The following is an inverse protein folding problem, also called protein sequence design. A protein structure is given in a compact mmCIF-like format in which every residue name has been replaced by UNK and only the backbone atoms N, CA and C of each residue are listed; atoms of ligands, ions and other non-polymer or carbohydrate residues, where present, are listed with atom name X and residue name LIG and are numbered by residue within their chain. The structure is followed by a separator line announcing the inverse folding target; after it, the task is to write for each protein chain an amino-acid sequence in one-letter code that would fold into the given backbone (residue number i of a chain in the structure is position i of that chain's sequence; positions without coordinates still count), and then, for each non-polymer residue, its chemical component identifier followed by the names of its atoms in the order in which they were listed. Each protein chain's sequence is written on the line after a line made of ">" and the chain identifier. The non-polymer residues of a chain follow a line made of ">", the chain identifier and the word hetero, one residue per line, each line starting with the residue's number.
data_IF_773140607531
#
_entry.id   IF_773140607531
#
_cell.length_a   1.000
_cell.length_b   1.000
_cell.length_c   1.000
_cell.angle_alpha   90.00
_cell.angle_beta   90.00
_cell.angle_gamma   90.00
#
_symmetry.space_group_name_H-M   'P 1'
#
loop_
_entity.id
_entity.type
_entity.pdbx_description
1 polymer ?
#
# COMPACT_ATOMS: atom_id res chain seq x y z
N UNK A 1 5.87 2.59 -16.06
CA UNK A 1 5.45 3.97 -14.89
C UNK A 1 3.66 3.94 -14.67
N UNK A 2 3.29 4.68 -15.70
CA UNK A 2 1.54 4.64 -15.61
C UNK A 2 1.02 3.15 -15.97
N UNK A 3 1.31 2.24 -16.36
CA UNK A 3 0.63 0.36 -16.34
C UNK A 3 0.86 0.24 -14.69
N UNK A 4 1.60 0.51 -13.99
CA UNK A 4 1.86 0.70 -12.26
C UNK A 4 0.46 1.43 -12.04
N UNK A 5 0.78 2.31 -11.82
CA UNK A 5 0.12 3.43 -11.22
C UNK A 5 -1.69 3.24 -11.38
N UNK A 6 -1.59 2.59 -13.01
CA UNK A 6 -2.93 1.91 -13.55
C UNK A 6 -3.62 0.52 -12.61
N UNK A 7 -2.35 -0.52 -12.25
CA UNK A 7 -2.69 -1.53 -11.20
C UNK A 7 -2.98 -0.88 -9.81
N UNK A 8 -2.09 -0.28 -9.43
CA UNK A 8 -2.25 0.72 -8.58
C UNK A 8 -3.58 1.08 -8.10
N UNK A 9 -4.30 1.48 -9.39
CA UNK A 9 -5.58 2.26 -9.20
C UNK A 9 -6.97 0.85 -9.30
N UNK A 10 -6.71 0.38 -10.49
CA UNK A 10 -7.55 -1.07 -10.15
C UNK A 10 -7.68 -1.60 -8.92
N UNK A 11 -6.45 -2.23 -8.37
CA UNK A 11 -6.36 -2.66 -6.73
C UNK A 11 -6.78 -1.68 -5.47
N UNK A 12 -7.14 -0.15 -5.95
CA UNK A 12 -7.88 0.79 -5.22
C UNK A 12 -8.98 1.02 -5.32
N UNK A 13 -9.44 0.49 -6.44
CA UNK A 13 -10.76 0.66 -6.86
C UNK A 13 -11.55 -0.83 -5.83
N UNK A 14 -10.90 -2.02 -6.39
CA UNK A 14 -11.47 -2.81 -5.64
C UNK A 14 -11.08 -2.77 -4.34
N UNK A 15 -10.18 -2.52 -3.93
CA UNK A 15 -10.74 -2.64 -2.33
C UNK A 15 -11.41 -1.20 -1.57
N UNK A 16 -11.80 -0.73 -2.14
CA UNK A 16 -12.89 0.80 -2.20
C UNK A 16 -14.23 -0.03 -1.91
N UNK A 17 -14.33 -1.25 -2.70
CA UNK A 17 -15.28 -1.49 -3.00
C UNK A 17 -15.67 -3.32 -2.39
N UNK A 18 -14.72 -3.12 -1.28
CA UNK A 18 -14.61 -4.21 -0.12
C UNK A 18 -14.57 -5.67 -0.83
N UNK A 19 -14.20 -5.70 -2.49
CA UNK A 19 -14.20 -6.57 -3.23
C UNK A 19 -12.81 -7.39 -2.88
N UNK A 20 -12.50 -9.10 -3.24
CA UNK A 20 -11.75 -9.82 -3.65
C UNK A 20 -11.03 -9.53 -5.20
N UNK A 21 -10.28 -10.38 -5.87
CA UNK A 21 -9.76 -10.23 -6.79
C UNK A 21 -10.87 -11.27 -7.56
N UNK A 22 -11.34 -12.32 -7.01
CA UNK A 22 -12.57 -13.02 -7.28
C UNK A 22 -14.06 -12.70 -7.36
N UNK A 23 -14.30 -11.13 -7.04
CA UNK A 23 -15.80 -11.32 -6.50
C UNK A 23 -16.29 -10.86 -8.55
N UNK A 24 -15.31 -10.01 -9.20
CA UNK A 24 -15.75 -10.22 -10.65
C UNK A 24 -16.15 -10.86 -11.19
N UNK A 25 -15.36 -11.64 -11.23
CA UNK A 25 -15.28 -12.79 -11.78
C UNK A 25 -16.53 -13.61 -11.31
N UNK A 26 -16.87 -13.95 -9.98
CA UNK A 26 -18.25 -15.10 -9.44
C UNK A 26 -18.86 -14.22 -9.75
N UNK A 27 -19.51 -13.01 -10.31
CA UNK A 27 -20.65 -12.18 -10.68
C UNK A 27 -21.06 -12.56 -12.13
N UNK A 28 -19.67 -12.07 -12.80
CA UNK A 28 -19.67 -12.48 -14.23
C UNK A 28 -20.31 -14.09 -14.49
N UNK A 29 -19.49 -15.23 -13.75
CA UNK A 29 -20.40 -16.28 -13.99
C UNK A 29 -21.25 -16.86 -13.80
N UNK A 30 -22.02 -15.78 -12.73
CA UNK A 30 -23.84 -15.97 -12.62
C UNK A 30 -24.14 -15.51 -13.13
N UNK A 31 -24.18 -14.14 -13.33
CA UNK A 31 -24.71 -13.21 -14.77
C UNK A 31 -24.45 -13.68 -16.32
N UNK A 32 -23.18 -14.37 -16.64
CA UNK A 32 -23.38 -14.38 -17.55
C UNK A 32 -22.46 -13.50 -18.58
N UNK A 33 -21.58 -12.72 -18.49
CA UNK A 33 -20.52 -11.50 -19.36
C UNK A 33 -19.21 -12.06 -19.22
N UNK A 34 -18.67 -11.69 -19.58
CA UNK A 34 -16.74 -11.92 -19.66
C UNK A 34 -16.32 -10.82 -19.07
N UNK A 35 -15.36 -11.20 -17.98
CA UNK A 35 -14.33 -10.86 -17.17
C UNK A 35 -13.30 -11.12 -17.24
N UNK A 36 -12.10 -10.35 -16.57
CA UNK A 36 -10.48 -11.28 -16.60
C UNK A 36 -11.02 -12.19 -15.45
N UNK A 37 -9.95 -13.23 -15.17
CA UNK A 37 -9.50 -14.32 -14.96
C UNK A 37 -8.97 -13.63 -13.85
N UNK A 38 -8.86 -13.84 -12.69
CA UNK A 38 -8.12 -13.84 -11.08
C UNK A 38 -6.87 -13.45 -11.23
N UNK A 39 -6.30 -14.22 -11.73
CA UNK A 39 -4.75 -14.30 -12.22
C UNK A 39 -4.06 -12.84 -13.19
N UNK A 40 -5.46 -12.75 -14.29
CA UNK A 40 -4.97 -11.74 -15.11
C UNK A 40 -4.94 -9.93 -14.55
N UNK A 41 -6.42 -10.31 -13.68
CA UNK A 41 -6.55 -9.14 -12.47
C UNK A 41 -5.40 -8.94 -11.97
N UNK A 42 -4.66 -9.57 -11.36
CA UNK A 42 -3.45 -9.51 -10.12
C UNK A 42 -2.43 -9.38 -10.76
N UNK A 43 -1.57 -10.23 -11.91
CA UNK A 43 -1.15 -9.85 -12.76
C UNK A 43 -1.08 -7.74 -13.57
N UNK A 44 -2.10 -7.60 -13.55
CA UNK A 44 -2.81 -5.88 -14.11
C UNK A 44 -2.15 -4.81 -12.39
N UNK A 45 -2.90 -5.59 -11.37
CA UNK A 45 -2.74 -4.79 -9.71
C UNK A 45 -1.22 -4.92 -9.69
N UNK A 46 -0.63 -5.81 -9.86
CA UNK A 46 1.24 -5.71 -9.76
C UNK A 46 1.92 -4.87 -10.72
N UNK A 47 0.99 -3.93 -11.27
CA UNK A 47 1.83 -3.52 -12.90
C UNK A 47 2.58 -4.35 -13.77
N UNK A 48 2.62 -5.02 -13.55
CA UNK A 48 3.36 -6.73 -14.79
C UNK A 48 2.91 -6.66 -15.40
N UNK A 49 1.70 -6.23 -16.63
CA UNK A 49 0.80 -6.16 -17.43
C UNK A 49 1.68 -5.60 -18.37
N UNK A 50 2.91 -5.92 -19.08
CA UNK A 50 3.71 -5.55 -20.23
C UNK A 50 2.89 -5.04 -21.75
N UNK A 51 2.00 -5.97 -21.90
CA UNK A 51 1.17 -6.48 -23.24
C UNK A 51 0.08 -7.04 -22.85
N UNK A 52 -0.99 -5.83 -22.47
CA UNK A 52 -2.20 -6.29 -21.82
C UNK A 52 -3.18 -6.28 -23.46
N UNK A 53 -3.62 -7.22 -23.58
CA UNK A 53 -5.06 -7.82 -24.33
C UNK A 53 -5.97 -6.73 -24.67
N UNK A 54 -6.38 -5.92 -25.63
CA UNK A 54 -8.26 -5.00 -25.46
C UNK A 54 -9.17 -5.64 -25.07
N UNK A 55 -9.17 -7.02 -25.11
CA UNK A 55 -10.25 -7.63 -24.76
C UNK A 55 -10.34 -7.34 -22.79
N UNK A 56 -8.85 -7.30 -22.57
CA UNK A 56 -8.98 -6.97 -20.80
C UNK A 56 -10.03 -5.39 -20.71
N UNK A 57 -9.80 -4.60 -21.17
CA UNK A 57 -9.90 -3.20 -21.20
C UNK A 57 -11.46 -3.38 -21.58
N UNK A 58 -12.09 -4.24 -22.32
CA UNK A 58 -13.67 -4.16 -22.54
C UNK A 58 -14.04 -4.70 -21.10
N UNK A 59 -13.48 -6.24 -21.07
CA UNK A 59 -13.93 -7.00 -19.66
C UNK A 59 -14.01 -5.91 -18.51
N UNK A 60 -13.15 -4.43 -18.43
CA UNK A 60 -12.68 -3.97 -17.39
C UNK A 60 -13.99 -3.04 -17.09
N UNK A 61 -14.45 -2.57 -18.41
CA UNK A 61 -15.36 -1.40 -18.59
C UNK A 61 -16.60 -1.81 -18.83
N UNK A 62 -17.06 -3.27 -19.04
CA UNK A 62 -18.45 -4.10 -18.87
C UNK A 62 -18.30 -4.59 -17.86
N UNK A 63 -17.99 -4.64 -16.60
CA UNK A 63 -18.11 -4.59 -15.11
C UNK A 63 -18.02 -3.44 -14.49
N UNK A 64 -17.72 -2.05 -14.98
CA UNK A 64 -17.93 -0.91 -14.44
C UNK A 64 -18.87 0.17 -15.24
N UNK A 65 -19.55 -0.46 -16.19
CA UNK A 65 -20.77 0.20 -17.06
C UNK A 65 -21.90 -1.19 -16.15
N UNK A 66 -21.90 -1.90 -15.88
CA UNK A 66 -22.98 -2.75 -15.02
C UNK A 66 -22.94 -1.87 -13.67
N UNK A 67 -22.05 -1.86 -12.99
CA UNK A 67 -22.35 -1.35 -11.89
C UNK A 67 -22.50 0.26 -12.19
N UNK A 68 -22.41 0.91 -12.97
CA UNK A 68 -23.18 2.46 -13.04
C UNK A 68 -24.47 2.31 -13.12
N UNK A 69 -25.07 1.16 -14.25
CA UNK A 69 -26.29 0.75 -14.85
C UNK A 69 -27.32 0.08 -13.59
N UNK A 70 -26.54 -0.51 -12.22
CA UNK A 70 -27.15 -1.06 -11.27
C UNK A 70 -27.35 -2.20 -11.78
N UNK A 71 -27.20 -3.02 -13.24
CA UNK A 71 -27.68 -4.27 -13.59
C UNK A 71 -26.75 -5.74 -13.13
N UNK A 72 -27.94 -5.55 -11.71
CA UNK A 72 -27.25 -7.15 -11.35
C UNK A 72 -27.85 -8.32 -11.54
N UNK A 73 -28.51 -8.46 -12.98
CA UNK A 73 -29.37 -9.34 -13.45
C UNK A 73 -28.46 -10.59 -13.76
N UNK A 74 -29.16 -11.68 -13.56
CA UNK A 74 -28.75 -13.14 -13.40
C UNK A 74 -27.91 -13.84 -12.03
N UNK A 75 -27.60 -12.61 -11.28
CA UNK A 75 -27.45 -13.17 -9.71
C UNK A 75 -27.80 -14.23 -8.81
N UNK A 76 -27.49 -15.16 -8.63
CA UNK A 76 -28.38 -15.97 -8.18
C UNK A 76 -27.85 -15.94 -6.54
N UNK A 77 -26.57 -15.99 -6.40
CA UNK A 77 -26.39 -15.50 -4.76
C UNK A 77 -26.60 -14.43 -3.87
N UNK A 78 -26.95 -14.53 -2.83
CA UNK A 78 -27.45 -13.42 -2.37
C UNK A 78 -26.83 -12.45 -1.95
N UNK A 79 -25.44 -13.03 -1.15
CA UNK A 79 -24.27 -12.54 -0.42
C UNK A 79 -23.87 -11.58 -1.75
N UNK A 80 -23.37 -12.39 -2.67
CA UNK A 80 -22.92 -12.08 -3.48
C UNK A 80 -23.52 -10.29 -4.44
N UNK A 81 -24.86 -10.40 -4.28
CA UNK A 81 -25.77 -9.73 -4.89
C UNK A 81 -25.67 -8.43 -4.22
N UNK A 82 -25.75 -8.52 -2.67
CA UNK A 82 -25.53 -7.36 -1.53
C UNK A 82 -24.48 -7.03 -1.69
N UNK A 83 -22.96 -7.71 -1.70
CA UNK A 83 -22.14 -7.23 -1.95
C UNK A 83 -21.64 -6.54 -3.35
N UNK A 84 -22.54 -6.46 -4.40
CA UNK A 84 -21.99 -5.87 -5.57
C UNK A 84 -23.14 -4.71 -5.54
N UNK A 85 -24.13 -4.68 -5.20
CA UNK A 85 -25.61 -3.55 -5.06
C UNK A 85 -25.26 -2.42 -4.37
N UNK A 86 -23.78 -2.40 -3.23
CA UNK A 86 -23.33 -1.36 -2.26
C UNK A 86 -22.09 -0.85 -3.43
N UNK A 87 -21.39 -1.24 -4.49
CA UNK A 87 -19.93 -1.36 -5.05
C UNK A 87 -20.35 0.10 -5.94
N UNK A 88 -19.51 1.01 -5.69
CA UNK A 88 -19.78 2.24 -6.71
C UNK A 88 -19.02 1.67 -7.92
N UNK A 89 -19.26 2.53 -9.12
CA UNK A 89 -18.48 2.36 -10.51
C UNK A 89 -17.27 3.26 -10.55
N UNK A 90 -16.73 2.89 -11.14
CA UNK A 90 -14.97 3.54 -11.43
C UNK A 90 -15.73 4.86 -12.51
N UNK A 91 -15.67 6.01 -11.61
CA UNK A 91 -15.63 7.50 -12.53
C UNK A 91 -14.45 8.20 -12.48
N UNK A 92 -14.25 9.25 -13.36
CA UNK A 92 -13.52 10.31 -13.26
C UNK A 92 -13.69 11.39 -12.53
N UNK A 93 -12.67 12.21 -12.72
CA UNK A 93 -13.14 13.49 -12.08
C UNK A 93 -13.62 14.59 -12.31
N UNK A 94 -14.48 14.10 -13.81
CA UNK A 94 -15.37 15.29 -14.24
C UNK A 94 -16.48 14.11 -14.01
N UNK A 95 -16.72 13.46 -13.27
CA UNK A 95 -18.04 12.34 -13.19
C UNK A 95 -18.22 11.44 -13.91
N UNK A 96 -17.89 11.27 -15.16
CA UNK A 96 -17.96 10.47 -15.99
C UNK A 96 -17.27 8.95 -15.93
N UNK A 97 -18.06 7.79 -16.33
CA UNK A 97 -17.93 6.38 -16.00
C UNK A 97 -17.20 5.90 -17.04
N UNK A 98 -16.21 5.55 -16.51
CA UNK A 98 -15.06 4.64 -17.48
C UNK A 98 -15.20 3.85 -18.36
N UNK A 99 -15.03 3.95 -19.89
CA UNK A 99 -15.22 2.55 -20.83
C UNK A 99 -13.79 1.99 -21.33
N UNK A 100 -13.92 1.39 -22.12
CA UNK A 100 -12.84 0.65 -22.56
C UNK A 100 -11.05 1.84 -23.25
N UNK A 101 -12.03 2.62 -23.68
CA UNK A 101 -10.97 3.93 -23.93
C UNK A 101 -10.47 4.65 -23.42
N UNK A 102 -10.79 4.83 -21.63
CA UNK A 102 -10.28 5.15 -20.71
C UNK A 102 -9.38 4.76 -19.72
N UNK A 103 -9.69 3.00 -19.78
CA UNK A 103 -9.05 1.97 -19.16
C UNK A 103 -7.92 1.89 -20.06
N UNK A 104 -7.62 1.93 -21.55
CA UNK A 104 -6.40 1.97 -22.34
C UNK A 104 -5.87 2.69 -22.41
N UNK A 105 -5.77 4.15 -22.41
CA UNK A 105 -5.36 5.62 -22.24
C UNK A 105 -4.52 5.85 -20.76
N UNK A 106 -5.15 5.27 -19.69
CA UNK A 106 -4.84 5.28 -18.26
C UNK A 106 -4.09 4.10 -18.54
N UNK A 107 -4.11 2.98 -18.90
CA UNK A 107 -2.86 2.07 -18.87
C UNK A 107 -1.48 2.64 -19.75
N UNK A 108 -1.70 2.98 -20.58
CA UNK A 108 -0.70 3.83 -21.47
C UNK A 108 -0.08 4.93 -21.06
N UNK A 109 -1.04 5.53 -20.19
CA UNK A 109 -0.59 7.17 -19.45
C UNK A 109 -0.38 8.44 -20.42
N UNK A 110 -1.52 8.15 -21.09
CA UNK A 110 -2.29 9.30 -21.94
C UNK A 110 -3.71 9.92 -21.41
N UNK A 111 -4.10 9.07 -19.97
CA UNK A 111 -5.18 9.83 -19.41
C UNK A 111 -4.53 9.32 -17.26
N UNK A 112 -4.76 10.64 -17.01
CA UNK A 112 -3.87 10.64 -15.43
C UNK A 112 -5.11 9.27 -14.65
N UNK A 113 -4.80 8.60 -13.93
CA UNK A 113 -5.93 8.33 -12.66
C UNK A 113 -6.39 9.11 -12.12
N UNK A 114 -7.83 8.93 -11.47
CA UNK A 114 -8.53 9.79 -10.91
C UNK A 114 -7.93 10.41 -9.24
N UNK A 115 -8.00 10.96 -9.23
CA UNK A 115 -8.17 11.89 -8.15
C UNK A 115 -8.33 10.55 -6.74
N UNK A 116 -10.06 10.19 -6.58
CA UNK A 116 -10.36 9.17 -5.73
C UNK A 116 -9.66 7.62 -6.01
N UNK A 117 -8.81 7.57 -6.90
CA UNK A 117 -7.90 6.04 -6.82
C UNK A 117 -6.77 6.80 -7.13
N UNK A 118 -6.12 7.57 -7.04
CA UNK A 118 -4.61 7.59 -6.63
C UNK A 118 -4.39 7.48 -5.29
N UNK A 119 -3.23 6.40 -5.14
CA UNK A 119 -2.40 6.51 -3.68
C UNK A 119 -2.53 7.41 -2.96
N UNK A 120 -3.38 7.11 -1.62
CA UNK A 120 -2.86 8.41 -0.61
C UNK A 120 -1.54 8.59 -1.05
N UNK A 121 -0.93 9.65 -0.85
CA UNK A 121 0.82 10.67 -0.95
C UNK A 121 0.90 10.18 0.42
N UNK A 122 1.72 8.95 0.20
CA UNK A 122 2.96 8.45 1.63
C UNK A 122 3.25 9.86 1.58
N UNK A 123 3.37 10.51 2.98
CA UNK A 123 3.83 12.62 2.36
C UNK A 123 5.36 12.18 2.38
N UNK A 124 5.92 12.53 1.18
CA UNK A 124 7.23 12.65 0.93
C UNK A 124 8.17 12.39 1.84
N UNK A 125 8.64 11.05 1.77
CA UNK A 125 9.94 11.04 2.76
C UNK A 125 11.19 12.49 3.17
N UNK A 126 11.35 12.83 4.22
CA UNK A 126 11.86 14.24 4.13
C UNK A 126 13.30 14.02 3.60
N UNK A 127 13.61 15.15 2.49
CA UNK A 127 14.87 15.28 2.23
C UNK A 127 15.96 15.35 3.74
N UNK A 128 16.98 13.74 3.34
CA UNK A 128 17.85 13.66 4.43
C UNK A 128 19.47 13.29 3.50
N UNK A 129 19.89 14.58 3.96
CA UNK A 129 21.33 13.95 3.47
C UNK A 129 22.44 13.57 4.96
N UNK A 130 23.74 13.31 4.70
CA UNK A 130 24.42 12.33 5.18
C UNK A 130 25.02 13.34 6.94
N UNK A 131 24.18 14.42 6.96
CA UNK A 131 24.73 15.41 8.23
C UNK A 131 23.15 14.64 8.99
N UNK A 132 22.05 15.48 8.65
CA UNK A 132 20.68 14.73 9.11
C UNK A 132 20.90 13.47 9.62
N UNK A 133 21.14 12.36 9.01
CA UNK A 133 21.49 10.78 9.23
C UNK A 133 21.94 10.63 10.48
N UNK A 134 22.82 11.05 10.18
CA UNK A 134 24.05 11.28 11.69
C UNK A 134 23.09 11.84 12.84
N UNK A 135 22.45 12.70 12.47
CA UNK A 135 21.72 13.24 13.50
C UNK A 135 20.72 12.58 13.93
N UNK A 136 19.65 12.35 13.47
CA UNK A 136 18.55 11.08 13.55
C UNK A 136 19.02 10.03 14.32
N UNK A 137 20.14 9.34 13.90
CA UNK A 137 20.72 8.25 14.24
C UNK A 137 20.78 8.64 15.67
N UNK A 138 21.71 9.56 15.88
CA UNK A 138 22.25 9.83 17.46
C UNK A 138 21.05 10.32 18.56
N UNK A 139 19.94 10.77 18.09
CA UNK A 139 18.72 11.38 18.61
C UNK A 139 17.98 10.07 18.82
N UNK A 140 18.37 8.82 17.78
CA UNK A 140 17.89 7.60 18.47
C UNK A 140 18.71 6.90 19.82
N UNK A 141 19.57 7.12 19.59
CA UNK A 141 20.63 6.51 20.30
C UNK A 141 20.19 6.77 21.97
N UNK A 142 20.16 8.79 21.96
CA UNK A 142 19.77 9.30 23.05
C UNK A 142 18.63 9.33 23.87
N UNK A 143 17.25 8.29 22.94
CA UNK A 143 16.17 7.98 23.04
C UNK A 143 16.52 6.67 23.93
N UNK A 144 17.06 6.02 23.15
CA UNK A 144 17.29 4.75 24.24
C UNK A 144 18.07 4.96 25.62
N UNK A 145 19.11 5.64 25.36
CA UNK A 145 19.79 5.67 26.48
C UNK A 145 18.96 6.29 27.69
N UNK A 146 18.22 7.66 27.15
CA UNK A 146 16.97 8.42 28.35
C UNK A 146 16.04 7.38 28.88
N UNK A 147 15.38 6.64 27.71
CA UNK A 147 14.46 5.35 28.42
C UNK A 147 15.26 4.48 29.27
N UNK A 148 16.11 4.13 28.94
CA UNK A 148 16.73 2.75 29.61
C UNK A 148 17.17 3.40 31.45
N UNK A 149 17.49 4.35 31.05
CA UNK A 149 17.83 5.34 32.72
C UNK A 149 16.87 5.52 33.23
N UNK A 150 15.62 5.77 32.34
CA UNK A 150 14.47 6.13 33.56
C UNK A 150 13.34 4.87 33.68
N UNK A 151 13.92 3.72 33.27
CA UNK A 151 13.02 2.55 34.01
C UNK A 151 14.05 1.63 34.34
N UNK A 152 15.67 2.18 34.79
CA UNK A 152 15.89 1.17 35.28
C UNK A 152 16.71 0.18 34.83
N UNK A 153 16.80 0.21 33.57
CA UNK A 153 17.41 -1.20 32.75
C UNK A 153 18.70 -0.87 32.34
N UNK A 154 19.83 -2.12 32.40
CA UNK A 154 21.12 -1.80 32.24
C UNK A 154 21.40 -1.77 30.34
N UNK A 155 22.35 -0.95 29.91
CA UNK A 155 22.41 -0.46 28.93
C UNK A 155 22.39 -1.96 27.92
N UNK A 156 23.15 -2.56 27.97
CA UNK A 156 23.35 -3.88 27.06
C UNK A 156 21.76 -4.39 27.35
N UNK A 157 20.92 -4.37 28.08
CA UNK A 157 19.82 -5.03 28.17
C UNK A 157 18.41 -3.94 27.21
N UNK A 158 19.24 -2.88 27.39
CA UNK A 158 18.02 -2.08 26.43
C UNK A 158 18.27 -2.17 25.13
N UNK A 159 19.80 -2.26 24.77
CA UNK A 159 20.02 -2.08 23.46
C UNK A 159 19.75 -3.76 22.79
N UNK A 160 19.44 -4.89 23.64
CA UNK A 160 19.18 -6.18 22.98
C UNK A 160 17.86 -6.71 22.84
N UNK A 161 17.01 -5.64 23.86
CA UNK A 161 16.03 -6.01 23.76
C UNK A 161 14.76 -4.80 22.70
N UNK A 162 15.10 -3.52 22.80
CA UNK A 162 15.17 -3.40 21.86
C UNK A 162 15.08 -3.37 20.27
N UNK A 163 16.41 -3.80 20.47
CA UNK A 163 16.52 -4.55 18.57
C UNK A 163 15.93 -5.53 18.18
N UNK A 164 15.52 -5.90 19.27
CA UNK A 164 14.45 -7.25 18.95
C UNK A 164 13.15 -6.58 18.45
N UNK A 165 12.63 -5.24 18.30
CA UNK A 165 11.13 -4.93 18.03
C UNK A 165 11.38 -4.89 16.69
N UNK A 166 12.30 -4.35 16.13
CA UNK A 166 12.83 -4.26 14.33
C UNK A 166 12.47 -5.56 13.87
N UNK A 167 11.84 -5.66 12.41
CA UNK A 167 11.98 -6.80 11.66
C UNK A 167 13.24 -7.64 11.41
N UNK A 168 13.30 -9.13 10.92
CA UNK A 168 14.77 -10.09 11.45
C UNK A 168 15.76 -9.16 10.22
N UNK A 169 15.06 -8.51 8.93
CA UNK A 169 16.03 -8.12 8.03
C UNK A 169 17.23 -6.56 8.11
N UNK A 170 16.08 -6.33 9.16
CA UNK A 170 16.78 -4.93 9.86
C UNK A 170 17.33 -4.46 11.11
N UNK A 171 17.64 -5.70 11.63
CA UNK A 171 17.43 -5.98 13.33
C UNK A 171 18.92 -5.92 13.49
N UNK A 172 19.84 -6.22 12.66
CA UNK A 172 21.24 -6.00 12.88
C UNK A 172 22.05 -4.93 12.78
N UNK A 173 21.53 -4.28 11.90
CA UNK A 173 21.89 -2.51 11.03
C UNK A 173 21.05 -1.56 12.08
N UNK A 174 20.07 -1.62 12.79
CA UNK A 174 19.04 -1.44 14.06
C UNK A 174 20.50 -1.49 15.27
N UNK A 175 20.57 -2.78 15.46
CA UNK A 175 21.36 -2.88 16.72
C UNK A 175 22.84 -1.98 16.48
N UNK A 176 23.37 -2.43 15.49
CA UNK A 176 24.94 -1.65 14.98
C UNK A 176 24.73 0.43 15.18
N UNK A 177 23.58 0.70 14.69
CA UNK A 177 23.18 1.98 15.04
C UNK A 177 23.14 2.31 16.28
N UNK A 178 22.13 1.70 16.82
CA UNK A 178 21.66 1.72 18.72
C UNK A 178 23.20 1.65 19.32
N UNK A 179 24.05 0.89 18.88
CA UNK A 179 25.26 0.40 19.47
C UNK A 179 26.32 1.90 19.31
N UNK A 180 26.26 2.72 18.81
CA UNK A 180 26.79 3.65 18.21
C UNK A 180 28.14 3.21 17.18
N UNK A 181 27.82 1.73 16.15
CA UNK A 181 29.12 1.65 15.88
C UNK A 181 29.14 1.93 14.11
N UNK A 182 27.83 2.35 13.91
CA UNK A 182 27.26 2.80 12.70
C UNK A 182 26.17 3.91 13.19
N UNK A 183 26.46 4.95 12.15
CA UNK A 183 24.68 6.02 12.04
C UNK A 183 24.19 5.40 10.74
N UNK A 184 23.07 5.39 10.40
CA UNK A 184 22.55 5.28 9.15
C UNK A 184 22.66 5.99 8.43
N UNK A 185 23.35 5.57 7.16
CA UNK A 185 23.25 6.70 6.45
C UNK A 185 21.83 7.18 5.20
N UNK A 186 21.90 8.37 4.68
CA UNK A 186 21.39 8.70 3.67
C UNK A 186 20.43 7.75 3.24
N UNK A 187 20.82 6.85 2.10
CA UNK A 187 20.43 6.18 1.80
C UNK A 187 19.73 4.62 2.33
N UNK A 188 20.64 4.20 3.75
CA UNK A 188 19.78 3.50 4.37
C UNK A 188 18.48 4.08 5.07
N UNK A 189 18.08 5.08 5.13
CA UNK A 189 17.04 5.67 5.47
C UNK A 189 16.11 5.64 4.69
N UNK A 190 16.66 6.02 3.11
CA UNK A 190 15.58 5.78 2.07
C UNK A 190 14.91 4.40 2.15
N UNK A 191 13.11 4.58 2.12
CA UNK A 191 12.21 4.13 2.59
C UNK A 191 12.11 3.20 3.96
N UNK A 192 12.96 3.99 4.96
CA UNK A 192 12.24 3.72 5.96
C UNK A 192 11.34 4.46 6.91
N UNK A 193 10.60 5.02 5.66
CA UNK A 193 9.37 6.67 6.24
C UNK A 193 8.35 5.48 6.24
N UNK A 194 7.27 5.36 6.71
CA UNK A 194 6.06 4.98 6.71
C UNK A 194 5.10 5.61 6.51
N UNK A 195 5.39 7.29 6.26
CA UNK A 195 4.14 8.33 6.12
C UNK A 195 4.13 9.57 7.11
N UNK A 196 4.63 8.55 8.07
CA UNK A 196 4.14 9.61 9.41
C UNK A 196 5.46 9.97 10.46
N UNK A 197 6.34 8.59 10.66
CA UNK A 197 7.77 8.65 10.94
C UNK A 197 8.89 7.65 10.72
N UNK A 198 9.68 7.61 11.01
CA UNK A 198 10.83 6.83 10.35
C UNK A 198 11.09 5.24 11.40
N UNK A 199 11.03 4.91 10.92
CA UNK A 199 10.80 2.91 11.26
C UNK A 199 11.77 2.96 12.95
N UNK A 200 12.92 2.95 12.81
CA UNK A 200 13.87 3.68 13.96
C UNK A 200 12.92 4.08 14.47
N UNK A 201 12.43 4.93 14.70
CA UNK A 201 11.63 6.07 15.49
C UNK A 201 10.68 5.48 16.44
N UNK A 202 9.52 4.37 15.25
CA UNK A 202 8.75 4.10 15.92
C UNK A 202 8.89 2.54 16.94
N UNK A 203 10.09 2.08 16.01
CA UNK A 203 10.53 0.76 17.11
C UNK A 203 11.04 0.91 18.66
N UNK A 204 11.57 2.16 18.62
CA UNK A 204 11.81 2.86 20.21
C UNK A 204 10.89 3.45 21.08
N UNK A 205 9.47 3.82 20.10
CA UNK A 205 8.67 3.95 20.99
C UNK A 205 7.64 2.83 21.24
N UNK A 206 7.71 1.86 20.43
CA UNK A 206 7.03 0.47 21.06
C UNK A 206 7.88 -0.55 21.97
N UNK A 207 8.81 0.11 21.70
CA UNK A 207 9.91 -0.67 22.85
C UNK A 207 9.59 0.10 24.32
N UNK A 208 9.67 1.39 24.16
CA UNK A 208 9.52 2.21 25.11
C UNK A 208 7.99 1.94 26.01
N UNK A 209 7.20 1.70 25.13
CA UNK A 209 6.02 1.53 25.60
C UNK A 209 5.43 0.00 26.25
N UNK A 210 6.13 -1.08 25.68
CA UNK A 210 6.48 -2.32 26.43
C UNK A 210 7.35 -1.93 27.42
N UNK A 211 8.03 -1.20 28.01
CA UNK A 211 9.45 -1.77 29.11
C UNK A 211 8.29 -0.60 30.20
N UNK A 212 7.75 0.80 30.11
CA UNK A 212 6.68 1.30 31.10
C UNK A 212 5.71 0.59 31.65
N UNK A 213 5.25 -0.65 30.90
CA UNK A 213 4.06 -1.15 31.04
C UNK A 213 4.25 -2.66 32.11
N UNK A 214 5.92 -2.80 32.21
CA UNK A 214 6.31 -3.77 33.38
C UNK A 214 6.72 -3.10 34.61
#
# INVERSE_FOLDING_TARGET
>A
EAGQEFGRMLRRWRELNNWTQYTAYKWAKEAGFEVMAPSTLSVFENGKAPKPRPESFFALAEVNRRLAAKDFSGVRTRALKDLISQAKPLIDDAERVWGPAEFWSCHLGLLPVPSAYQAPAVPAQPEVDAAEAARLSEQWRGQLVQTAKQHGIGVMEALSSAAKVAPAKQRQAFQAMLAGFEPYSAEQLQGMWDGEAWLPQRWLEEWSTKTGAS
#
